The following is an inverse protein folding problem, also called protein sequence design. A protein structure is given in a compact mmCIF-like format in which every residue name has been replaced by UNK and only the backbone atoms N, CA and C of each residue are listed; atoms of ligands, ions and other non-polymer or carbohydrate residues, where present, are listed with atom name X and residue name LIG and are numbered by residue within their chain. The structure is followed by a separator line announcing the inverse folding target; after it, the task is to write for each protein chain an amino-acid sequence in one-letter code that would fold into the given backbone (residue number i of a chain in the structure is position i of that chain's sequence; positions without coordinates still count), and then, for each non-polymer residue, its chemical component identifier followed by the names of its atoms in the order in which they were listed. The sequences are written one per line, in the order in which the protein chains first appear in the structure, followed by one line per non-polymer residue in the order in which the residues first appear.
data_IF_356122244629
#
_entry.id   IF_356122244629
#
_cell.length_a   1.000
_cell.length_b   1.000
_cell.length_c   1.000
_cell.angle_alpha   90.00
_cell.angle_beta   90.00
_cell.angle_gamma   90.00
#
_symmetry.space_group_name_H-M   'P 1'
#
loop_
_entity.id
_entity.type
_entity.pdbx_description
1 polymer ?
#
# COMPACT_ATOMS: atom_id res chain seq x y z
N UNK A 1 49.57 40.35 -20.14
CA UNK A 1 48.85 40.03 -21.03
C UNK A 1 47.35 39.37 -20.97
N UNK A 2 46.74 40.49 -21.33
CA UNK A 2 44.98 39.69 -21.23
C UNK A 2 45.25 39.23 -22.24
N UNK A 3 44.30 37.71 -22.47
CA UNK A 3 44.00 37.39 -23.63
C UNK A 3 41.81 37.06 -23.54
N UNK A 4 41.56 38.02 -24.38
CA UNK A 4 39.84 37.62 -24.27
C UNK A 4 39.70 37.04 -25.37
N UNK A 5 39.07 35.82 -25.27
CA UNK A 5 38.44 35.47 -26.14
C UNK A 5 37.18 35.64 -26.30
N UNK A 6 36.23 36.32 -28.05
CA UNK A 6 35.65 36.24 -27.80
C UNK A 6 34.63 35.31 -28.89
N UNK A 7 33.38 35.04 -28.55
CA UNK A 7 32.39 33.82 -28.81
C UNK A 7 31.54 34.68 -29.79
N UNK A 8 32.10 33.99 -30.38
CA UNK A 8 31.44 34.39 -31.65
C UNK A 8 30.06 33.44 -32.07
N UNK A 9 28.76 33.86 -31.95
CA UNK A 9 27.90 33.30 -32.23
C UNK A 9 27.52 33.37 -33.77
N UNK A 10 27.26 32.24 -34.33
CA UNK A 10 27.63 32.09 -36.05
C UNK A 10 26.01 31.59 -36.24
N UNK A 11 24.87 32.19 -36.39
CA UNK A 11 23.47 32.01 -36.93
C UNK A 11 23.54 31.37 -37.96
N UNK A 12 23.48 29.89 -38.12
CA UNK A 12 23.11 29.32 -39.71
C UNK A 12 21.53 29.11 -39.73
N UNK A 13 21.24 30.19 -40.92
CA UNK A 13 20.00 29.98 -41.36
C UNK A 13 19.94 29.14 -42.40
N UNK A 14 19.01 28.47 -42.04
CA UNK A 14 18.62 26.97 -42.99
C UNK A 14 17.22 27.31 -43.82
N UNK A 15 17.26 27.75 -45.02
CA UNK A 15 15.92 27.95 -45.80
C UNK A 15 16.10 26.05 -46.62
N UNK A 16 14.76 25.63 -45.90
CA UNK A 16 14.30 24.09 -46.57
C UNK A 16 13.03 24.40 -47.42
N UNK A 17 12.97 24.81 -48.80
CA UNK A 17 11.97 25.05 -49.10
C UNK A 17 11.99 23.91 -50.68
N UNK A 18 11.34 22.52 -50.26
CA UNK A 18 11.16 21.25 -50.89
C UNK A 18 9.69 20.74 -50.89
N UNK A 19 9.17 20.66 -51.96
CA UNK A 19 7.55 20.37 -51.68
C UNK A 19 7.59 18.77 -51.87
N UNK A 20 7.33 17.88 -51.59
CA UNK A 20 7.32 16.63 -51.54
C UNK A 20 5.60 16.44 -50.99
N UNK A 21 4.74 16.52 -52.07
CA UNK A 21 3.31 16.08 -51.42
C UNK A 21 3.11 14.83 -51.50
N UNK A 22 3.87 14.00 -50.29
CA UNK A 22 2.81 12.73 -49.63
C UNK A 22 1.69 13.28 -48.72
N UNK A 23 0.36 12.83 -49.05
CA UNK A 23 -0.75 12.79 -48.31
C UNK A 23 -0.57 12.23 -47.04
N UNK A 24 -0.33 13.54 -45.93
CA UNK A 24 -0.22 12.60 -44.87
C UNK A 24 -1.47 11.41 -44.62
N UNK A 25 -0.53 10.05 -44.17
CA UNK A 25 -1.32 9.57 -43.56
C UNK A 25 -2.54 9.69 -42.39
N UNK A 26 -3.97 9.87 -41.98
CA UNK A 26 -4.43 10.03 -40.96
C UNK A 26 -3.66 9.40 -39.64
N UNK A 27 -3.45 10.32 -39.19
CA UNK A 27 -2.61 10.08 -37.98
C UNK A 27 -3.73 10.63 -36.56
N UNK A 28 -4.82 9.65 -37.09
CA UNK A 28 -5.80 9.80 -35.94
C UNK A 28 -5.49 8.01 -35.43
N UNK A 29 -5.14 7.92 -34.43
CA UNK A 29 -4.88 7.10 -33.53
C UNK A 29 -5.53 8.38 -31.85
N UNK A 30 -6.99 8.05 -31.60
CA UNK A 30 -6.83 9.48 -30.70
C UNK A 30 -7.01 8.34 -29.81
N UNK A 31 -6.92 7.13 -29.32
CA UNK A 31 -6.76 5.90 -28.55
C UNK A 31 -5.63 6.17 -28.04
N UNK A 32 -6.06 7.08 -26.36
CA UNK A 32 -5.82 6.37 -25.67
C UNK A 32 -4.51 5.34 -25.93
N UNK A 33 -3.27 4.87 -25.33
CA UNK A 33 -2.88 3.53 -25.25
C UNK A 33 -3.60 2.52 -24.59
N UNK A 34 -4.21 1.69 -25.18
CA UNK A 34 -4.74 0.95 -24.21
C UNK A 34 -4.06 0.31 -23.08
N UNK A 35 -4.51 0.58 -22.40
CA UNK A 35 -3.39 -0.17 -21.11
C UNK A 35 -3.41 -1.32 -21.28
N UNK A 36 -2.25 -2.21 -21.26
CA UNK A 36 -2.85 -3.65 -21.40
C UNK A 36 -3.44 -4.30 -19.74
N UNK A 37 -3.79 -5.56 -20.52
CA UNK A 37 -4.87 -6.29 -19.29
C UNK A 37 -4.61 -5.91 -18.27
N UNK A 38 -2.89 -6.44 -17.99
CA UNK A 38 -1.96 -6.03 -16.80
C UNK A 38 -2.19 -5.04 -16.23
N UNK A 39 -1.99 -3.47 -16.94
CA UNK A 39 -1.68 -2.53 -16.34
C UNK A 39 -3.30 -2.19 -16.01
N UNK A 40 -4.05 -2.14 -16.44
CA UNK A 40 -5.43 -2.43 -15.94
C UNK A 40 -5.52 -3.08 -14.39
N UNK A 41 -5.64 -4.26 -14.97
CA UNK A 41 -5.16 -5.22 -13.66
C UNK A 41 -4.36 -4.46 -12.52
N UNK A 42 -3.43 -4.07 -12.40
CA UNK A 42 -2.67 -3.43 -11.60
C UNK A 42 -3.36 -2.67 -11.02
N UNK A 43 -3.55 -1.58 -11.80
CA UNK A 43 -4.34 -0.16 -11.68
C UNK A 43 -5.43 -0.31 -10.84
N UNK A 44 -6.46 -1.57 -11.01
CA UNK A 44 -8.05 -1.76 -10.54
C UNK A 44 -7.17 -1.79 -9.12
N UNK A 45 -6.41 -3.14 -8.78
CA UNK A 45 -6.28 -3.12 -7.49
C UNK A 45 -5.49 -2.70 -6.90
N UNK A 46 -4.91 -1.58 -7.40
CA UNK A 46 -4.17 -0.28 -6.27
C UNK A 46 -5.33 0.91 -5.93
N UNK A 47 -6.68 0.83 -6.95
CA UNK A 47 -7.45 1.66 -6.54
C UNK A 47 -8.68 0.90 -5.70
N UNK A 48 -8.77 -1.21 -5.79
CA UNK A 48 -9.41 -1.47 -4.73
C UNK A 48 -8.43 -1.22 -3.05
N UNK A 49 -6.98 -1.08 -3.28
CA UNK A 49 -6.68 -1.07 -1.73
C UNK A 49 -6.95 0.41 -1.34
N UNK A 50 -6.61 1.63 -2.36
CA UNK A 50 -6.93 3.22 -2.03
C UNK A 50 -8.49 3.04 -1.48
N UNK A 51 -9.62 2.64 -1.74
CA UNK A 51 -10.76 2.07 -1.16
C UNK A 51 -10.97 1.96 0.54
N UNK A 52 -10.07 0.68 0.15
CA UNK A 52 -10.35 -0.30 1.39
C UNK A 52 -8.90 0.43 2.67
N UNK A 53 -8.17 1.49 2.62
CA UNK A 53 -7.54 2.01 3.79
C UNK A 53 -8.52 2.68 4.37
N UNK A 54 -9.44 3.65 3.80
CA UNK A 54 -10.56 4.18 4.61
C UNK A 54 -9.96 5.40 5.22
N UNK A 55 -9.05 5.79 4.54
CA UNK A 55 -8.47 7.27 4.53
C UNK A 55 -9.35 8.50 4.96
N UNK A 56 -8.74 9.26 6.24
CA UNK A 56 -9.83 10.44 6.45
C UNK A 56 -9.30 11.85 5.20
N UNK A 57 -10.46 12.58 5.42
CA UNK A 57 -10.58 13.81 4.69
C UNK A 57 -8.79 14.07 4.64
N UNK A 58 -8.43 15.12 5.71
CA UNK A 58 -7.18 15.32 6.06
C UNK A 58 -6.20 14.32 5.68
N UNK A 59 -6.17 13.03 5.76
CA UNK A 59 -5.19 12.08 5.04
C UNK A 59 -5.17 11.88 3.67
N UNK A 60 -6.27 11.67 2.94
CA UNK A 60 -6.66 11.90 1.27
C UNK A 60 -6.05 13.67 0.66
N UNK A 61 -6.00 14.45 1.48
CA UNK A 61 -5.20 15.97 1.31
C UNK A 61 -4.20 15.78 1.62
N UNK A 62 -3.48 14.98 1.94
CA UNK A 62 -1.61 14.76 2.25
C UNK A 62 -1.11 13.91 1.50
N UNK A 63 -2.28 12.72 0.93
CA UNK A 63 -1.36 11.85 -0.19
C UNK A 63 -1.98 12.68 -1.31
N UNK A 64 -2.70 12.99 -1.31
CA UNK A 64 -2.91 14.72 -2.69
C UNK A 64 -1.33 15.25 -3.25
N UNK A 65 -1.18 15.41 -2.16
CA UNK A 65 0.00 16.63 -2.14
C UNK A 65 1.44 15.77 -2.62
N UNK A 66 1.25 14.63 -1.56
CA UNK A 66 2.32 13.55 -1.93
C UNK A 66 2.71 13.25 -3.22
N UNK A 67 1.40 12.57 -3.96
CA UNK A 67 1.60 12.14 -5.60
C UNK A 67 1.54 13.51 -6.64
N UNK A 68 1.39 15.05 -6.27
CA UNK A 68 1.37 16.17 -7.17
C UNK A 68 3.23 16.18 -6.87
N UNK A 69 3.98 15.92 -5.92
CA UNK A 69 5.28 15.99 -5.74
C UNK A 69 5.91 14.42 -6.57
N UNK A 70 5.27 13.40 -6.74
CA UNK A 70 5.56 12.74 -7.58
C UNK A 70 5.69 12.50 -8.62
N UNK A 71 4.57 12.99 -8.95
CA UNK A 71 4.21 13.29 -10.65
C UNK A 71 5.37 14.12 -11.14
N UNK A 72 5.59 15.71 -10.55
CA UNK A 72 6.51 16.70 -10.96
C UNK A 72 8.34 15.71 -11.04
N UNK A 73 8.32 15.25 -10.16
CA UNK A 73 10.08 13.65 -10.36
C UNK A 73 9.61 13.14 -11.61
N UNK A 74 8.30 12.73 -11.58
CA UNK A 74 7.95 11.70 -13.15
C UNK A 74 8.53 12.52 -14.11
N UNK A 75 7.86 13.84 -14.44
CA UNK A 75 7.83 14.51 -15.59
C UNK A 75 9.31 14.81 -16.07
N UNK A 76 9.99 15.47 -14.57
CA UNK A 76 11.75 15.79 -14.53
C UNK A 76 12.41 14.20 -15.31
N UNK A 77 11.84 13.14 -15.10
CA UNK A 77 12.47 11.86 -15.04
C UNK A 77 12.49 11.66 -16.69
N UNK A 78 11.01 12.47 -17.17
CA UNK A 78 10.74 11.24 -18.38
C UNK A 78 11.01 12.67 -19.44
N UNK A 79 11.45 13.64 -18.92
CA UNK A 79 12.16 14.53 -20.26
C UNK A 79 13.79 14.52 -20.18
N UNK A 80 14.10 13.46 -19.29
CA UNK A 80 15.80 13.04 -18.92
C UNK A 80 15.43 11.77 -20.10
N UNK A 81 14.70 10.94 -19.52
CA UNK A 81 14.50 9.49 -20.47
C UNK A 81 14.61 9.58 -22.17
N UNK A 82 13.44 10.76 -22.25
CA UNK A 82 12.91 11.28 -23.87
C UNK A 82 14.68 11.33 -24.26
N UNK A 83 15.42 12.46 -23.84
CA UNK A 83 16.81 13.26 -24.24
C UNK A 83 17.88 11.79 -24.06
N UNK A 84 17.68 10.76 -23.48
CA UNK A 84 18.31 9.46 -23.23
C UNK A 84 18.39 8.57 -24.03
N UNK A 85 16.73 8.33 -24.42
CA UNK A 85 16.29 7.78 -25.62
C UNK A 85 16.81 7.60 -27.13
N UNK A 86 16.86 9.33 -26.78
CA UNK A 86 17.34 10.03 -28.56
C UNK A 86 18.58 9.66 -28.81
N UNK A 87 19.71 9.24 -27.74
CA UNK A 87 21.14 8.46 -28.06
C UNK A 87 20.83 6.97 -27.81
N UNK A 88 20.32 6.06 -27.26
CA UNK A 88 20.17 5.10 -27.15
C UNK A 88 19.50 4.42 -28.65
N UNK A 89 18.21 4.88 -29.12
CA UNK A 89 17.44 3.73 -29.74
C UNK A 89 18.48 3.75 -30.82
N UNK A 90 19.12 4.72 -31.80
CA UNK A 90 20.35 4.71 -33.11
C UNK A 90 21.00 3.65 -32.43
N UNK A 91 22.21 3.50 -31.55
CA UNK A 91 22.80 2.70 -31.09
C UNK A 91 22.49 0.75 -30.75
N UNK A 92 21.40 1.43 -30.22
CA UNK A 92 20.45 -0.31 -29.88
C UNK A 92 19.43 -1.05 -31.41
N UNK A 93 19.03 -0.29 -32.22
CA UNK A 93 18.74 -0.09 -33.74
C UNK A 93 20.14 -0.64 -34.69
N UNK A 94 21.32 -0.36 -34.34
CA UNK A 94 22.80 -0.42 -35.16
C UNK A 94 23.20 -2.38 -34.32
N UNK A 95 22.62 -2.29 -33.23
CA UNK A 95 23.10 -3.29 -32.57
C UNK A 95 21.88 -4.69 -32.75
N UNK A 96 20.85 -4.82 -33.37
CA UNK A 96 19.88 -5.28 -33.46
C UNK A 96 19.87 -5.52 -34.83
N UNK A 97 20.11 -5.44 -35.70
CA UNK A 97 20.60 -5.19 -37.30
C UNK A 97 21.58 -6.49 -37.51
N UNK A 98 22.97 -5.51 -36.40
CA UNK A 98 23.89 -7.06 -36.72
C UNK A 98 23.91 -8.20 -35.88
N UNK A 99 22.55 -8.34 -35.07
CA UNK A 99 22.68 -9.28 -34.54
C UNK A 99 21.67 -10.65 -35.21
N UNK A 100 20.74 -9.78 -35.78
CA UNK A 100 19.93 -10.42 -37.36
C UNK A 100 20.45 -10.88 -37.96
N UNK A 101 21.59 -10.49 -38.43
CA UNK A 101 22.30 -10.32 -40.28
C UNK A 101 23.34 -12.02 -39.54
N UNK A 102 23.36 -12.14 -38.48
CA UNK A 102 24.40 -13.05 -37.51
C UNK A 102 26.26 -12.35 -37.66
N UNK A 103 26.71 -11.62 -38.05
CA UNK A 103 27.44 -10.80 -38.13
C UNK A 103 28.14 -11.08 -36.60
N UNK A 104 29.71 -11.36 -36.86
CA UNK A 104 30.49 -11.42 -35.71
C UNK A 104 30.25 -9.72 -34.52
N UNK A 105 30.19 -9.86 -33.50
CA UNK A 105 29.74 -8.62 -33.17
C UNK A 105 30.93 -7.34 -33.08
N UNK A 106 31.18 -6.56 -33.23
CA UNK A 106 32.47 -5.85 -32.88
C UNK A 106 32.56 -5.22 -31.33
N UNK A 107 33.88 -5.41 -30.77
CA UNK A 107 33.73 -4.90 -29.35
C UNK A 107 33.57 -3.77 -28.98
N UNK A 108 33.91 -2.78 -29.85
CA UNK A 108 33.61 -1.29 -29.41
C UNK A 108 32.04 -0.80 -29.62
N UNK A 109 31.18 -1.68 -30.53
CA UNK A 109 29.24 -1.96 -30.28
C UNK A 109 29.01 -2.34 -29.15
N UNK A 110 29.57 -3.36 -28.89
CA UNK A 110 29.36 -3.72 -27.52
C UNK A 110 29.49 -3.43 -26.08
N UNK A 111 30.63 -2.50 -26.31
CA UNK A 111 30.91 -1.72 -24.66
C UNK A 111 29.90 -0.58 -24.77
N UNK A 112 30.12 -0.05 -26.45
CA UNK A 112 28.85 1.43 -26.41
C UNK A 112 27.46 0.86 -25.83
N UNK A 113 26.77 -0.08 -26.48
CA UNK A 113 25.40 -0.43 -26.14
C UNK A 113 25.42 -0.93 -24.36
N UNK A 114 26.73 -1.40 -23.57
CA UNK A 114 26.65 -1.51 -22.52
C UNK A 114 26.47 -0.28 -21.74
N UNK A 115 27.79 0.31 -22.45
CA UNK A 115 27.32 1.82 -21.50
C UNK A 115 26.12 2.38 -21.60
N UNK A 116 25.53 2.31 -22.40
CA UNK A 116 24.53 3.13 -22.61
C UNK A 116 23.04 2.24 -21.93
N UNK A 117 23.04 0.84 -21.38
CA UNK A 117 21.75 0.20 -21.18
C UNK A 117 22.31 0.39 -19.44
N UNK A 118 23.95 0.43 -19.19
CA UNK A 118 24.15 0.94 -17.87
C UNK A 118 23.64 2.34 -17.37
N UNK A 119 24.08 3.31 -18.28
CA UNK A 119 23.39 4.71 -18.09
C UNK A 119 21.79 4.80 -17.89
N UNK A 120 21.49 3.99 -19.01
CA UNK A 120 19.49 3.71 -18.81
C UNK A 120 19.12 3.37 -17.11
N UNK A 121 19.82 2.00 -16.75
CA UNK A 121 19.45 2.19 -15.54
C UNK A 121 20.19 2.60 -14.36
N UNK A 122 21.08 3.72 -14.34
CA UNK A 122 21.16 4.88 -13.35
C UNK A 122 20.01 6.07 -13.46
N UNK A 123 20.09 6.05 -14.58
CA UNK A 123 18.68 7.41 -14.75
C UNK A 123 17.49 6.64 -13.79
N UNK A 124 17.08 5.19 -14.33
CA UNK A 124 15.89 4.62 -13.63
C UNK A 124 16.01 4.97 -12.46
N UNK A 125 17.23 4.32 -11.80
CA UNK A 125 17.60 4.29 -10.40
C UNK A 125 17.78 5.44 -9.50
N UNK A 126 18.15 6.88 -9.88
CA UNK A 126 17.99 8.12 -9.72
C UNK A 126 16.55 8.77 -9.78
N UNK A 127 15.42 8.14 -10.98
CA UNK A 127 13.96 9.00 -10.34
C UNK A 127 13.43 7.85 -9.17
N UNK A 128 13.58 6.72 -8.48
CA UNK A 128 13.54 5.47 -7.86
C UNK A 128 14.25 6.09 -6.28
N UNK A 129 15.24 6.81 -6.16
CA UNK A 129 15.79 7.19 -4.88
C UNK A 129 15.03 8.45 -5.03
N UNK A 130 14.74 9.45 -5.97
CA UNK A 130 13.66 10.70 -5.98
C UNK A 130 12.78 10.28 -5.09
N UNK A 131 11.41 9.57 -5.56
CA UNK A 131 10.36 8.63 -4.82
C UNK A 131 10.50 8.61 -3.04
N UNK A 132 11.99 7.93 -2.89
CA UNK A 132 12.82 7.54 -1.54
C UNK A 132 11.72 8.21 0.05
N UNK A 133 12.24 9.64 -0.05
CA UNK A 133 11.79 10.78 0.40
C UNK A 133 10.00 11.05 0.80
N UNK A 134 9.26 10.71 -0.77
CA UNK A 134 7.74 11.02 -0.65
C UNK A 134 7.35 9.53 0.32
N UNK A 135 7.90 8.44 -0.28
CA UNK A 135 7.50 6.91 0.57
C UNK A 135 7.34 7.54 1.79
N UNK A 136 8.49 7.64 2.53
CA UNK A 136 8.84 8.44 4.22
C UNK A 136 7.47 9.09 4.68
N UNK A 137 7.26 10.26 3.46
CA UNK A 137 5.94 11.17 4.12
C UNK A 137 4.90 10.08 4.07
N UNK A 138 4.49 9.45 3.26
CA UNK A 138 3.37 8.47 2.46
C UNK A 138 3.53 7.38 4.32
N UNK A 139 4.12 7.36 4.48
CA UNK A 139 4.05 6.22 5.49
C UNK A 139 3.97 7.10 7.06
N UNK A 140 4.31 8.04 6.80
CA UNK A 140 3.67 8.75 8.28
C UNK A 140 2.49 9.12 8.14
N UNK A 141 1.69 9.52 6.59
CA UNK A 141 0.30 9.67 6.83
C UNK A 141 -0.39 8.79 7.14
N UNK A 142 -0.10 7.45 6.86
CA UNK A 142 -0.96 6.20 6.99
C UNK A 142 -0.87 5.83 8.68
N UNK A 143 -1.62 5.32 9.33
CA UNK A 143 -1.98 4.57 10.38
C UNK A 143 -0.72 3.52 10.50
N UNK A 144 -0.46 2.89 11.78
CA UNK A 144 0.18 1.51 11.62
C UNK A 144 -0.80 0.42 10.90
N UNK A 145 -2.16 0.14 11.40
CA UNK A 145 -3.12 -0.56 10.88
C UNK A 145 -3.16 -0.28 9.23
N UNK A 146 -2.86 0.37 8.95
CA UNK A 146 -3.16 1.04 7.16
C UNK A 146 -1.95 0.15 6.63
N UNK A 147 -0.66 0.60 7.13
CA UNK A 147 0.08 0.33 6.61
C UNK A 147 0.27 -1.36 6.74
N UNK A 148 -0.20 -1.82 7.40
CA UNK A 148 -0.08 -3.65 7.96
C UNK A 148 -1.08 -4.20 6.17
N UNK A 149 -2.14 -2.56 5.91
CA UNK A 149 -3.27 -3.98 5.29
C UNK A 149 -2.25 -3.28 3.94
N UNK A 150 -1.44 -2.78 3.52
CA UNK A 150 -0.82 -2.58 2.50
C UNK A 150 0.03 -3.51 2.21
N UNK A 151 0.80 -3.82 3.23
CA UNK A 151 1.70 -4.63 3.51
C UNK A 151 1.31 -6.06 2.97
N UNK A 152 0.27 -6.34 3.82
CA UNK A 152 -0.69 -7.73 3.53
C UNK A 152 -1.70 -7.53 2.28
N UNK A 153 -1.54 -6.62 1.27
CA UNK A 153 -2.97 -6.67 0.17
C UNK A 153 -1.99 -7.87 -0.84
N UNK A 154 -2.68 -8.63 -1.24
CA UNK A 154 -2.55 -8.97 -2.09
C UNK A 154 -3.35 -8.78 -3.68
N UNK A 155 -2.82 -8.94 -4.83
CA UNK A 155 -3.36 -8.40 -5.78
C UNK A 155 -4.40 -9.02 -6.35
N UNK A 156 -5.34 -8.67 -5.86
CA UNK A 156 -7.01 -9.36 -5.52
C UNK A 156 -7.74 -8.26 -6.56
N UNK A 157 -7.55 -8.40 -8.24
CA UNK A 157 -8.43 -7.76 -8.50
C UNK A 157 -10.30 -7.38 -8.34
N UNK A 158 -11.12 -8.77 -7.56
CA UNK A 158 -12.02 -8.26 -7.10
C UNK A 158 -11.92 -7.90 -5.52
N UNK A 159 -12.58 -7.01 -5.98
CA UNK A 159 -12.87 -6.38 -4.49
C UNK A 159 -13.82 -7.55 -3.00
N UNK A 160 -13.18 -7.50 -1.94
CA UNK A 160 -14.17 -8.01 -1.07
C UNK A 160 -15.72 -7.76 -0.93
N UNK A 161 -16.86 -7.92 -1.17
CA UNK A 161 -18.01 -7.82 -1.21
C UNK A 161 -18.25 -6.44 -0.14
N UNK A 162 -18.01 -6.48 1.09
CA UNK A 162 -18.48 -5.17 1.81
C UNK A 162 -16.90 -4.72 2.17
N UNK A 163 -16.61 -3.54 0.88
CA UNK A 163 -15.63 -2.74 1.56
C UNK A 163 -16.01 -1.75 2.50
N UNK A 164 -17.76 -1.03 3.13
CA UNK A 164 -18.28 -0.35 3.60
C UNK A 164 -18.15 -0.41 5.18
N UNK A 165 -18.08 -2.45 4.96
CA UNK A 165 -17.96 -3.14 6.64
C UNK A 165 -16.27 -3.21 6.83
N UNK A 166 -15.66 -2.04 6.80
CA UNK A 166 -13.91 -3.09 6.87
C UNK A 166 -14.17 -3.62 8.14
N UNK A 167 -14.25 -5.25 7.45
CA UNK A 167 -13.65 -6.16 8.48
C UNK A 167 -12.58 -5.64 9.32
N UNK A 168 -13.15 -5.30 10.88
CA UNK A 168 -12.53 -4.38 11.76
C UNK A 168 -11.44 -4.32 11.70
N UNK A 169 -10.84 -2.83 11.11
CA UNK A 169 -9.51 -2.89 11.25
C UNK A 169 -8.96 -3.21 12.28
N UNK A 170 -8.35 -4.02 13.00
CA UNK A 170 -8.51 -4.20 14.52
C UNK A 170 -9.04 -5.48 14.72
N UNK A 171 -9.54 -6.20 13.92
CA UNK A 171 -9.86 -7.77 13.98
C UNK A 171 -9.80 -8.53 12.91
N UNK A 172 -9.57 -8.11 11.45
CA UNK A 172 -8.50 -8.55 10.35
C UNK A 172 -7.12 -9.20 10.68
N UNK A 173 -7.07 -10.22 12.09
CA UNK A 173 -6.08 -11.18 11.61
C UNK A 173 -7.25 -12.25 11.80
N UNK A 174 -6.65 -14.06 11.31
CA UNK A 174 -7.94 -15.02 11.45
C UNK A 174 -7.94 -15.37 13.07
N UNK A 175 -7.85 -14.58 13.87
CA UNK A 175 -8.09 -14.67 15.45
C UNK A 175 -9.50 -15.45 15.49
N UNK A 176 -10.03 -14.98 14.56
CA UNK A 176 -11.70 -15.89 15.01
C UNK A 176 -11.28 -17.34 14.80
N UNK A 177 -10.75 -17.54 14.29
CA UNK A 177 -10.34 -19.18 14.41
C UNK A 177 -9.44 -19.74 15.69
N UNK A 178 -8.41 -18.80 15.94
CA UNK A 178 -7.69 -18.77 17.26
C UNK A 178 -8.87 -18.41 18.04
N UNK A 179 -9.70 -17.71 18.70
CA UNK A 179 -10.75 -17.51 19.69
C UNK A 179 -11.35 -18.70 19.70
N UNK A 180 -12.09 -19.41 18.21
CA UNK A 180 -12.87 -20.60 18.53
C UNK A 180 -12.05 -21.56 19.12
N UNK A 181 -11.06 -22.17 18.64
CA UNK A 181 -10.41 -23.24 18.87
C UNK A 181 -9.84 -23.11 20.35
N UNK A 182 -9.70 -21.82 21.11
CA UNK A 182 -9.33 -21.53 22.81
C UNK A 182 -10.43 -21.79 22.89
N UNK A 183 -11.63 -21.64 22.70
CA UNK A 183 -12.81 -21.32 23.31
C UNK A 183 -13.53 -23.38 23.22
N UNK A 184 -13.16 -24.02 22.56
CA UNK A 184 -13.22 -25.23 22.21
C UNK A 184 -12.21 -26.43 23.64
N UNK A 185 -10.89 -25.86 23.44
CA UNK A 185 -9.97 -26.33 24.40
C UNK A 185 -10.35 -26.03 25.89
N UNK A 186 -11.27 -24.75 25.89
CA UNK A 186 -11.43 -24.87 27.59
C UNK A 186 -12.48 -25.68 27.71
N UNK A 187 -13.46 -26.02 27.28
CA UNK A 187 -14.57 -27.19 27.18
C UNK A 187 -14.13 -28.58 27.50
N UNK A 188 -12.79 -28.71 27.45
CA UNK A 188 -12.48 -30.14 27.44
C UNK A 188 -12.32 -30.47 29.29
N UNK A 189 -12.48 -32.36 29.38
CA UNK A 189 -11.80 -32.35 30.28
C UNK A 189 -10.48 -32.40 30.99
N UNK A 190 -9.99 -32.46 32.10
CA UNK A 190 -8.26 -31.78 32.20
C UNK A 190 -7.63 -33.17 31.57
N UNK A 191 -8.13 -34.30 31.83
CA UNK A 191 -7.50 -35.87 30.97
C UNK A 191 -7.32 -35.67 30.00
N UNK A 192 -7.90 -34.93 29.24
CA UNK A 192 -8.29 -34.92 27.52
C UNK A 192 -7.60 -34.04 27.02
N UNK A 193 -7.50 -33.09 27.20
CA UNK A 193 -6.71 -31.70 27.49
C UNK A 193 -5.08 -31.81 27.53
N UNK A 194 -4.74 -32.94 28.17
CA UNK A 194 -3.35 -33.17 28.79
C UNK A 194 -2.77 -33.99 27.96
N UNK A 195 -3.69 -35.12 27.62
CA UNK A 195 -3.06 -35.91 26.31
C UNK A 195 -3.45 -35.53 25.07
N UNK A 196 -3.97 -34.37 24.39
CA UNK A 196 -4.00 -33.57 23.03
C UNK A 196 -3.39 -32.22 23.69
N UNK A 197 -2.67 -31.27 24.33
CA UNK A 197 -2.40 -30.54 24.51
C UNK A 197 -1.10 -30.26 23.58
N UNK A 198 -0.39 -31.08 23.35
CA UNK A 198 0.68 -30.83 21.92
C UNK A 198 0.06 -30.62 20.49
N UNK A 199 -0.68 -31.55 20.18
CA UNK A 199 -1.62 -31.36 19.02
C UNK A 199 -2.31 -30.25 19.02
N UNK A 200 -3.26 -29.50 19.97
CA UNK A 200 -3.64 -28.19 19.79
C UNK A 200 -2.48 -27.43 19.96
N UNK A 201 -1.70 -26.99 20.05
CA UNK A 201 -0.51 -26.27 19.78
C UNK A 201 0.07 -26.21 18.65
N UNK A 202 0.17 -27.61 18.05
CA UNK A 202 0.63 -27.19 16.49
C UNK A 202 -0.76 -27.42 15.58
N UNK A 203 -1.64 -27.45 15.91
CA UNK A 203 -3.16 -26.63 15.29
C UNK A 203 -2.66 -25.09 15.10
N UNK A 204 -2.34 -24.60 16.18
CA UNK A 204 -2.25 -23.15 16.63
C UNK A 204 -1.00 -22.77 15.69
N UNK A 205 0.12 -23.57 15.59
CA UNK A 205 1.13 -23.27 14.96
C UNK A 205 0.88 -23.38 13.07
N UNK A 206 0.01 -24.23 12.90
CA UNK A 206 -0.36 -24.19 11.53
C UNK A 206 -0.60 -23.06 10.68
N UNK A 207 -1.88 -23.25 11.99
CA UNK A 207 -2.52 -21.68 11.45
C UNK A 207 -1.59 -20.78 11.32
N UNK A 208 -0.67 -20.11 12.45
CA UNK A 208 0.21 -18.98 12.31
C UNK A 208 1.15 -19.25 10.88
N UNK A 209 1.27 -20.44 10.39
CA UNK A 209 2.10 -20.70 9.35
C UNK A 209 1.33 -20.40 8.22
N UNK A 210 0.02 -20.50 7.82
CA UNK A 210 -0.92 -20.73 6.95
C UNK A 210 -1.04 -19.08 6.82
N UNK A 211 -1.42 -18.29 7.89
CA UNK A 211 -1.77 -16.81 7.47
C UNK A 211 -0.62 -16.20 7.27
N UNK A 212 0.98 -16.40 8.33
CA UNK A 212 2.18 -15.59 8.07
C UNK A 212 3.05 -16.31 7.13
N UNK A 213 3.29 -17.41 6.60
CA UNK A 213 3.79 -18.03 6.30
C UNK A 213 5.04 -19.27 6.81
N UNK A 214 5.87 -20.13 6.13
CA UNK A 214 6.56 -21.17 7.26
C UNK A 214 7.73 -20.07 8.39
N UNK A 215 7.56 -20.92 9.86
CA UNK A 215 8.46 -19.75 10.41
C UNK A 215 10.07 -20.45 10.25
N UNK A 216 10.82 -19.39 10.40
CA UNK A 216 12.32 -20.02 10.33
C UNK A 216 12.58 -20.64 11.62
N UNK A 217 13.82 -21.57 11.14
CA UNK A 217 13.90 -22.67 12.49
C UNK A 217 14.13 -22.03 13.25
N UNK A 218 14.78 -20.99 13.51
CA UNK A 218 15.67 -20.44 14.69
C UNK A 218 14.34 -19.53 15.34
N UNK A 219 13.26 -19.34 15.03
CA UNK A 219 11.65 -18.44 15.75
C UNK A 219 11.08 -19.88 16.36
N UNK A 220 10.75 -20.89 15.61
CA UNK A 220 9.76 -22.13 15.95
C UNK A 220 9.95 -22.43 17.11
N UNK A 221 11.24 -22.51 18.09
CA UNK A 221 10.68 -22.86 19.40
C UNK A 221 10.39 -22.14 20.54
N UNK A 222 10.22 -20.70 19.92
CA UNK A 222 9.82 -19.65 21.03
C UNK A 222 8.24 -19.45 20.00
N UNK A 223 8.21 -19.36 19.16
CA UNK A 223 6.41 -19.55 18.30
C UNK A 223 5.79 -21.07 19.47
N UNK A 224 6.30 -22.10 19.30
CA UNK A 224 5.69 -23.41 19.84
C UNK A 224 5.72 -23.02 21.43
N UNK A 225 6.73 -22.15 22.06
CA UNK A 225 6.26 -22.19 23.61
C UNK A 225 5.45 -21.40 23.69
N UNK A 226 4.89 -20.39 23.00
CA UNK A 226 4.08 -19.08 23.31
C UNK A 226 2.46 -19.83 23.14
N UNK A 227 2.55 -20.29 21.98
CA UNK A 227 1.11 -21.64 21.76
C UNK A 227 1.00 -22.12 22.89
N UNK A 228 1.84 -22.88 23.56
CA UNK A 228 1.41 -23.38 24.76
C UNK A 228 1.22 -23.14 25.87
N UNK A 229 2.22 -21.69 25.84
CA UNK A 229 1.46 -20.86 27.19
C UNK A 229 0.61 -20.02 27.11
N UNK A 230 -0.47 -20.10 25.92
CA UNK A 230 -1.42 -19.16 25.60
C UNK A 230 -2.47 -20.56 25.34
N UNK A 231 -2.74 -21.39 25.07
CA UNK A 231 -3.36 -22.66 25.25
C UNK A 231 -3.32 -22.87 27.17
N UNK A 232 -2.71 -23.07 27.46
CA UNK A 232 -2.62 -23.34 29.57
C UNK A 232 -3.55 -21.44 29.94
N UNK A 233 -2.85 -20.80 29.90
CA UNK A 233 -3.30 -19.84 29.94
C UNK A 233 -5.22 -19.15 29.52
N UNK A 234 -5.41 -19.78 28.38
CA UNK A 234 -6.60 -20.24 28.10
C UNK A 234 -7.33 -20.94 28.97
N UNK A 235 -6.98 -21.75 29.72
CA UNK A 235 -8.02 -22.70 30.63
C UNK A 235 -7.84 -22.26 31.59
N UNK A 236 -6.52 -21.73 32.65
CA UNK A 236 -6.66 -21.28 33.97
C UNK A 236 -7.32 -20.00 33.95
N UNK A 237 -7.97 -19.24 33.53
CA UNK A 237 -8.76 -18.05 33.22
C UNK A 237 -9.84 -18.69 33.80
N UNK A 238 -10.45 -17.46 34.56
CA UNK A 238 -11.94 -17.90 34.58
C UNK A 238 -13.14 -17.00 33.38
N UNK A 239 -13.95 -17.78 33.40
CA UNK A 239 -14.91 -17.20 32.05
C UNK A 239 -14.44 -15.95 31.65
N UNK A 240 -15.23 -15.12 32.88
CA UNK A 240 -15.24 -13.79 32.54
C UNK A 240 -13.88 -13.06 31.93
N UNK A 241 -12.96 -13.75 32.64
CA UNK A 241 -11.75 -12.71 32.42
C UNK A 241 -10.90 -13.38 30.78
N UNK A 242 -11.36 -14.20 30.85
CA UNK A 242 -10.84 -15.10 29.21
C UNK A 242 -12.09 -14.10 28.01
N UNK A 243 -12.94 -14.04 28.06
CA UNK A 243 -14.01 -13.36 27.28
C UNK A 243 -13.51 -11.93 26.95
N UNK A 244 -12.68 -11.29 27.89
CA UNK A 244 -12.22 -10.22 27.81
C UNK A 244 -10.86 -10.06 27.23
N UNK A 245 -10.60 -11.25 27.29
CA UNK A 245 -8.88 -11.27 27.25
C UNK A 245 -8.65 -12.08 26.11
N UNK A 246 -9.44 -12.93 25.16
CA UNK A 246 -9.38 -13.99 24.19
C UNK A 246 -8.98 -13.32 22.63
N UNK A 247 -9.37 -11.91 22.54
CA UNK A 247 -8.75 -11.52 21.32
C UNK A 247 -7.53 -11.12 21.56
N UNK A 248 -7.19 -10.95 22.63
CA UNK A 248 -5.38 -10.43 23.44
C UNK A 248 -4.94 -11.58 22.84
N UNK A 249 -5.15 -13.21 23.51
CA UNK A 249 -4.43 -13.81 23.31
C UNK A 249 -4.46 -14.70 21.75
N UNK A 250 -5.48 -14.61 21.00
CA UNK A 250 -5.19 -14.76 19.08
C UNK A 250 -3.88 -13.58 18.88
N UNK A 251 -4.44 -12.31 19.34
CA UNK A 251 -3.11 -11.56 18.60
C UNK A 251 -2.18 -11.78 19.57
N UNK A 252 -1.72 -12.08 20.40
CA UNK A 252 -0.27 -13.19 21.26
C UNK A 252 0.46 -14.08 20.37
N UNK A 253 0.19 -14.75 19.18
CA UNK A 253 0.31 -15.75 18.35
C UNK A 253 0.55 -15.72 17.44
N UNK A 254 0.36 -13.95 17.05
CA UNK A 254 0.79 -13.27 15.76
C UNK A 254 2.52 -12.75 15.46
N UNK A 255 3.08 -13.81 14.41
CA UNK A 255 4.50 -13.16 14.55
C UNK A 255 4.64 -12.22 14.20
N UNK A 256 3.60 -11.50 13.19
CA UNK A 256 4.09 -10.19 12.77
C UNK A 256 3.74 -9.28 14.06
N UNK A 257 2.93 -9.15 14.95
CA UNK A 257 2.93 -8.15 16.10
C UNK A 257 4.07 -7.91 17.06
N UNK A 258 4.95 -9.37 17.25
CA UNK A 258 6.39 -8.96 17.34
C UNK A 258 7.52 -8.57 16.49
N UNK A 259 7.28 -9.21 15.49
CA UNK A 259 8.54 -8.69 14.17
C UNK A 259 7.88 -7.24 13.64
N UNK A 260 6.88 -6.44 14.01
CA UNK A 260 6.87 -4.99 14.37
C UNK A 260 8.14 -4.72 14.99
N UNK A 261 8.51 -5.43 16.25
CA UNK A 261 9.92 -5.40 17.48
C UNK A 261 10.74 -5.36 16.36
N UNK A 262 10.91 -6.74 15.55
CA UNK A 262 12.27 -7.23 14.88
C UNK A 262 12.59 -6.58 13.60
N UNK A 263 11.47 -6.36 12.98
CA UNK A 263 11.34 -5.36 11.67
C UNK A 263 11.61 -3.99 11.86
N UNK A 264 11.57 -3.30 12.93
CA UNK A 264 12.31 -1.96 13.11
C UNK A 264 13.51 -2.01 13.42
N UNK A 265 14.13 -3.49 13.19
CA UNK A 265 15.68 -3.57 13.02
C UNK A 265 16.31 -4.42 11.69
N UNK A 266 15.17 -4.56 10.68
CA UNK A 266 15.00 -5.20 9.27
C UNK A 266 15.02 -3.99 8.71
N UNK A 267 14.67 -2.73 8.90
CA UNK A 267 14.38 -1.89 8.20
C UNK A 267 15.85 -1.64 7.76
N UNK A 268 16.84 -1.50 8.14
CA UNK A 268 18.20 -1.66 7.50
C UNK A 268 18.87 -2.43 6.63
N UNK A 269 18.10 -3.88 5.93
CA UNK A 269 18.33 -4.47 4.98
C UNK A 269 17.62 -5.00 4.11
N UNK A 270 16.33 -3.76 3.53
CA UNK A 270 16.14 -4.02 2.44
C UNK A 270 16.26 -3.10 1.59
N UNK A 271 17.46 -1.88 1.48
CA UNK A 271 17.74 -1.46 0.60
C UNK A 271 18.44 -2.36 -0.62
N UNK A 272 18.81 -3.58 -0.13
CA UNK A 272 18.45 -4.76 -1.99
C UNK A 272 17.80 -5.03 -2.45
N UNK A 273 16.37 -4.61 -2.51
CA UNK A 273 14.93 -4.65 -3.29
C UNK A 273 15.37 -3.92 -4.32
N UNK A 274 15.45 -4.09 -5.78
CA UNK A 274 15.85 -3.76 -6.76
C UNK A 274 14.63 -2.78 -7.25
N UNK A 275 15.40 -1.72 -6.85
CA UNK A 275 14.45 0.26 -6.60
C UNK A 275 14.23 0.70 -5.75
N UNK A 276 14.41 0.53 -4.40
CA UNK A 276 14.65 1.04 -3.16
C UNK A 276 13.35 1.45 -2.57
N UNK A 277 12.02 1.59 -3.54
CA UNK A 277 11.00 1.66 -2.80
C UNK A 277 10.49 0.42 -1.73
N UNK A 278 9.69 0.54 -1.12
CA UNK A 278 9.13 -0.52 0.06
C UNK A 278 7.65 -0.68 -0.73
N UNK A 279 6.69 -1.42 -0.48
CA UNK A 279 5.22 -1.79 -0.91
C UNK A 279 4.44 -0.46 -0.94
N UNK A 280 4.59 0.31 0.18
CA UNK A 280 4.00 1.61 0.22
C UNK A 280 4.18 2.38 -1.06
N UNK A 281 5.46 2.70 -1.03
CA UNK A 281 5.71 3.45 -2.34
C UNK A 281 5.45 2.98 -3.22
N UNK A 282 5.62 1.33 -4.17
CA UNK A 282 5.42 0.98 -5.19
C UNK A 282 3.86 1.16 -5.47
N UNK A 283 2.70 1.08 -4.60
CA UNK A 283 1.48 0.80 -4.53
C UNK A 283 1.37 2.57 -4.96
N UNK A 284 1.65 3.59 -3.90
CA UNK A 284 0.61 4.37 -3.42
C UNK A 284 1.22 5.49 -4.22
N UNK A 285 2.41 5.65 -4.64
CA UNK A 285 2.88 6.63 -5.59
C UNK A 285 2.85 6.29 -6.52
N UNK A 286 2.25 5.86 -7.05
CA UNK A 286 1.51 5.96 -8.61
C UNK A 286 0.77 6.75 -9.45
N UNK A 287 1.34 7.93 -9.68
CA UNK A 287 0.71 8.85 -10.04
C UNK A 287 -0.99 9.04 -10.89
N UNK A 288 -1.19 8.00 -11.54
CA UNK A 288 -2.16 7.47 -11.71
C UNK A 288 -3.43 7.67 -10.71
N UNK A 289 -3.14 7.35 -9.73
CA UNK A 289 -4.28 7.71 -8.36
C UNK A 289 -4.50 8.85 -8.40
N UNK A 290 -3.85 9.62 -8.94
CA UNK A 290 -4.08 11.32 -8.13
C UNK A 290 -5.49 12.22 -8.59
N UNK A 291 -6.22 11.29 -10.24
CA UNK A 291 -7.95 11.88 -10.23
C UNK A 291 -8.50 10.79 -9.26
N UNK A 292 -8.26 9.62 -9.04
CA UNK A 292 -8.65 8.77 -7.76
C UNK A 292 -9.16 9.66 -6.73
N UNK A 293 -7.98 9.78 -6.12
CA UNK A 293 -7.35 10.89 -4.74
C UNK A 293 -8.60 12.18 -4.89
N UNK A 294 -8.31 12.50 -5.87
CA UNK A 294 -9.06 14.01 -6.07
C UNK A 294 -10.97 13.58 -5.90
N UNK A 295 -10.85 12.86 -6.96
CA UNK A 295 -12.93 12.10 -6.48
C UNK A 295 -13.03 11.74 -5.02
N UNK A 296 -12.14 10.81 -4.82
CA UNK A 296 -12.77 10.70 -3.44
C UNK A 296 -12.50 12.00 -2.61
N UNK A 297 -12.00 12.53 -2.24
CA UNK A 297 -11.93 14.10 -1.58
C UNK A 297 -13.50 14.72 -2.05
N UNK A 298 -13.57 14.88 -3.17
CA UNK A 298 -15.16 15.38 -3.57
C UNK A 298 -16.17 14.91 -3.05
N UNK A 299 -15.99 13.41 -3.15
CA UNK A 299 -17.35 12.68 -2.55
C UNK A 299 -17.53 12.86 -0.57
N UNK A 300 -16.12 12.77 -0.30
CA UNK A 300 -16.85 12.75 0.87
C UNK A 300 -16.61 14.08 1.02
N UNK A 301 -16.01 15.49 0.96
CA UNK A 301 -16.51 16.34 1.26
C UNK A 301 -18.30 16.82 1.01
N UNK A 302 -19.05 16.47 0.15
CA UNK A 302 -20.02 16.04 -0.20
C UNK A 302 -20.70 15.46 0.47
N UNK A 303 -20.63 14.33 1.25
CA UNK A 303 -21.39 13.75 2.27
C UNK A 303 -21.24 14.11 3.40
N UNK A 304 -19.95 14.87 3.94
CA UNK A 304 -20.06 15.96 5.35
C UNK A 304 -20.44 16.99 5.24
N UNK A 305 -21.22 17.62 4.02
CA UNK A 305 -22.40 18.89 3.66
C UNK A 305 -23.42 18.73 4.24
N UNK A 306 -23.62 17.15 3.46
CA UNK A 306 -25.22 16.73 3.84
C UNK A 306 -25.69 16.24 5.06
N UNK A 307 -24.27 15.32 6.03
CA UNK A 307 -24.92 15.22 7.26
C UNK A 307 -24.93 16.21 8.13
N UNK A 308 -23.83 17.75 8.08
CA UNK A 308 -24.28 19.22 8.90
C UNK A 308 -25.17 19.44 8.54
N UNK A 309 -26.11 19.26 7.70
CA UNK A 309 -27.34 20.24 7.08
C UNK A 309 -28.71 19.47 7.87
N UNK A 310 -28.56 18.18 7.85
CA UNK A 310 -29.25 16.98 8.72
C UNK A 310 -29.75 17.37 9.96
N UNK A 311 -28.83 17.74 10.84
CA UNK A 311 -28.70 17.84 12.34
C UNK A 311 -29.40 19.20 12.81
N UNK A 312 -29.20 20.16 11.73
CA UNK A 312 -29.40 21.72 11.94
C UNK A 312 -30.80 22.12 12.11
N UNK A 313 -31.90 21.02 11.12
CA UNK A 313 -33.40 21.24 11.30
C UNK A 313 -34.20 20.39 12.29
N UNK A 314 -33.20 19.63 13.16
CA UNK A 314 -33.99 19.02 14.59
C UNK A 314 -34.17 20.24 15.54
N UNK A 315 -34.84 21.25 15.40
CA UNK A 315 -34.75 21.99 16.27
C UNK A 315 -35.02 21.40 17.59
N UNK A 316 -34.67 21.67 18.86
CA UNK A 316 -35.36 20.75 20.22
C UNK A 316 -36.86 20.58 19.55
N UNK A 317 -37.73 19.42 19.60
CA UNK A 317 -39.02 19.48 19.35
C UNK A 317 -39.87 20.04 20.82
N UNK A 318 -40.93 20.50 20.94
CA UNK A 318 -41.79 20.90 22.06
C UNK A 318 -41.68 20.47 23.03
N UNK A 319 -41.27 20.18 23.89
CA UNK A 319 -40.95 20.29 25.33
C UNK A 319 -42.72 19.89 26.00
N UNK A 320 -43.02 18.53 25.98
CA UNK A 320 -44.87 18.53 26.07
C UNK A 320 -44.23 18.88 27.83
N UNK A 321 -45.00 19.68 27.97
CA UNK A 321 -45.35 20.14 29.65
C UNK A 321 -46.51 19.31 30.07
N UNK A 322 -46.04 18.36 30.46
CA UNK A 322 -46.82 17.11 31.24
C UNK A 322 -47.21 17.85 33.10
N UNK A 323 -48.33 18.26 32.79
CA UNK A 323 -48.76 19.23 33.91
C UNK A 323 -49.84 18.15 35.36
N UNK A 324 -48.48 17.84 35.67
CA UNK A 324 -49.06 17.25 36.98
C UNK A 324 -48.83 17.57 38.14
N UNK A 325 -50.24 18.48 38.41
CA UNK A 325 -51.07 18.86 39.44
C UNK A 325 -51.22 17.50 40.72
N UNK A 326 -51.28 17.20 41.47
CA UNK A 326 -51.69 16.00 42.70
C UNK A 326 -51.21 16.08 44.09
N UNK A 327 -51.44 16.73 44.89
CA UNK A 327 -51.80 16.62 46.55
C UNK A 327 -50.89 16.38 47.27
N UNK A 328 -49.96 17.09 47.92
CA UNK A 328 -50.42 16.57 49.89
C UNK A 328 -50.67 15.80 50.66
N UNK A 329 -49.88 15.17 51.28
CA UNK A 329 -50.83 14.80 52.16
C UNK A 329 -49.49 14.32 53.58
N UNK A 330 -49.48 15.42 54.29
CA UNK A 330 -48.80 15.51 55.72
C UNK A 330 -49.24 14.40 56.55
N UNK A 331 -48.63 13.51 57.02
CA UNK A 331 -49.15 12.73 58.04
C UNK A 331 -48.08 12.70 59.10
N UNK A 332 -47.99 13.54 60.18
CA UNK A 332 -47.05 13.58 61.14
C UNK A 332 -47.88 12.04 61.84
N UNK A 333 -46.94 11.22 62.83
CA UNK A 333 -47.18 10.64 63.79
C UNK A 333 -46.05 9.49 64.67
N UNK A 334 -45.73 9.78 66.01
CA UNK A 334 -44.78 9.28 67.16
C UNK A 334 -43.20 8.29 66.77
#
# INVERSE_FOLDING_TARGET
MRCTCAVGMAVIGATWAGLAAGQPMPTGNPFVESDSITELRSFVTKINLLNGLGMTLSQLAKVRRILTEADDARQVALVAQKRYEAICVPEFERLRSIVWDGTPLASDVYERCKALDDGNRLLQNAYLRSLAPLEEKLRIVLTPAQRSLVDRHADCMVPAPNLQDPERIGQAGNGFAYVALLKEIRKLPEAEFQARKNEYSALLIQGVEGDFGLVGRKEMPALVKRCDDVVEEARKLPDVRFALRVGKMAEEMDPQIQDIRLKNLRVENDLDVVGGLGKVGRILLDVRLLPVVADRIKKLQAQTAQTGSSNLLKGPGPVAESCTKGRCAVGTLK
#
